data_IF_013967422054
#
_entry.id   IF_013967422054
#
_cell.length_a   1.000
_cell.length_b   1.000
_cell.length_c   1.000
_cell.angle_alpha   90.00
_cell.angle_beta   90.00
_cell.angle_gamma   90.00
#
_symmetry.space_group_name_H-M   'P 1'
#
loop_
_entity.id
_entity.type
_entity.pdbx_description
1 polymer ?
#
# COMPACT_ATOMS: atom_id res chain seq x y z
N UNK A 1 11.23 12.85 -4.31
CA UNK A 1 11.74 12.83 -5.93
C UNK A 1 13.64 12.32 -5.23
N UNK A 2 14.30 12.15 -4.54
CA UNK A 2 15.53 11.35 -4.14
C UNK A 2 15.03 9.74 -3.69
N UNK A 3 15.58 9.30 -4.65
CA UNK A 3 15.73 7.28 -4.12
C UNK A 3 17.03 7.30 -4.63
N UNK A 4 18.04 6.55 -3.84
CA UNK A 4 19.21 6.13 -4.44
C UNK A 4 19.15 4.51 -5.29
N UNK A 5 19.31 4.67 -6.39
CA UNK A 5 18.61 3.11 -6.85
C UNK A 5 19.82 2.37 -6.82
N UNK A 6 21.22 2.71 -6.96
CA UNK A 6 22.91 2.48 -7.31
C UNK A 6 23.85 3.07 -6.97
N UNK A 7 25.34 2.90 -6.71
CA UNK A 7 26.23 3.64 -7.29
C UNK A 7 27.17 2.67 -8.15
N UNK A 8 27.77 3.28 -9.04
CA UNK A 8 27.79 2.49 -10.05
C UNK A 8 30.04 3.30 -9.72
N UNK A 9 30.78 2.16 -10.54
CA UNK A 9 32.12 2.32 -10.22
C UNK A 9 32.69 2.79 -11.41
N UNK A 10 33.63 3.50 -11.12
CA UNK A 10 34.88 4.17 -13.01
C UNK A 10 34.71 2.79 -13.92
N UNK A 11 33.64 3.06 -14.82
CA UNK A 11 33.77 2.56 -16.28
C UNK A 11 32.85 1.34 -16.82
N UNK A 12 32.05 1.17 -15.31
CA UNK A 12 31.11 1.15 -15.56
C UNK A 12 29.22 0.98 -15.73
N UNK A 13 28.64 0.41 -17.03
CA UNK A 13 27.51 0.42 -17.48
C UNK A 13 26.56 -0.07 -16.60
N UNK A 14 24.94 0.68 -16.46
CA UNK A 14 24.05 -0.23 -16.03
C UNK A 14 23.14 0.43 -16.92
N UNK A 15 22.03 -1.14 -17.47
CA UNK A 15 20.92 -1.39 -18.26
C UNK A 15 19.81 -2.15 -17.38
N UNK A 16 18.75 -1.25 -17.34
CA UNK A 16 17.46 -2.09 -16.40
C UNK A 16 16.22 -1.63 -17.22
N UNK A 17 15.28 -2.66 -17.56
CA UNK A 17 14.02 -2.56 -17.98
C UNK A 17 13.24 -2.75 -17.06
N UNK A 18 11.91 -2.03 -16.53
CA UNK A 18 11.39 -2.07 -15.94
C UNK A 18 10.05 -2.14 -16.14
N UNK A 19 8.87 -2.72 -15.79
CA UNK A 19 7.60 -3.25 -15.86
C UNK A 19 6.55 -2.44 -14.66
N UNK A 20 5.69 -1.59 -14.97
CA UNK A 20 4.46 -0.80 -13.88
C UNK A 20 3.27 -1.21 -14.68
N UNK A 21 2.99 -1.47 -13.68
CA UNK A 21 1.29 -2.64 -13.64
C UNK A 21 0.48 -2.07 -13.07
N UNK A 22 -0.92 -1.42 -12.90
CA UNK A 22 -1.58 -1.14 -11.88
C UNK A 22 -2.20 -2.72 -11.17
N UNK A 23 -2.55 -2.75 -9.86
CA UNK A 23 -2.68 -3.68 -8.95
C UNK A 23 -3.61 -3.30 -7.99
N UNK A 24 -3.97 -4.12 -6.79
CA UNK A 24 -4.63 -4.38 -6.05
C UNK A 24 -3.62 -4.74 -4.82
N UNK A 25 -3.50 -3.91 -4.01
CA UNK A 25 -2.79 -4.47 -2.49
C UNK A 25 -1.34 -5.28 -2.90
N UNK A 26 -1.20 -6.20 -2.46
CA UNK A 26 0.29 -7.02 -2.34
C UNK A 26 -0.21 -8.18 -3.32
N UNK A 27 1.37 -8.40 -4.53
CA UNK A 27 1.49 -9.52 -4.99
C UNK A 27 2.90 -10.02 -4.51
N UNK A 28 2.90 -11.44 -3.90
CA UNK A 28 4.59 -11.54 -4.02
C UNK A 28 4.64 -11.96 -5.40
N UNK A 29 6.94 -11.84 -5.32
CA UNK A 29 7.03 -12.38 -6.58
C UNK A 29 6.91 -13.72 -7.22
N UNK A 30 6.67 -14.48 -6.58
CA UNK A 30 6.14 -15.64 -6.82
C UNK A 30 4.86 -15.85 -7.88
N UNK A 31 3.86 -15.24 -7.54
CA UNK A 31 2.62 -14.55 -8.29
C UNK A 31 2.76 -14.03 -9.34
N UNK A 32 3.91 -12.83 -8.99
CA UNK A 32 4.31 -12.14 -10.09
C UNK A 32 4.88 -12.85 -11.57
N UNK A 33 5.11 -13.65 -11.41
CA UNK A 33 5.96 -14.75 -12.23
C UNK A 33 5.38 -15.12 -13.39
N UNK A 34 5.50 -14.63 -14.76
CA UNK A 34 4.36 -15.06 -15.61
C UNK A 34 5.08 -16.37 -16.15
N UNK A 35 4.35 -17.16 -16.99
CA UNK A 35 4.64 -18.52 -17.17
C UNK A 35 5.48 -18.55 -18.70
N UNK A 36 5.15 -17.13 -19.58
CA UNK A 36 5.76 -16.64 -20.62
C UNK A 36 7.39 -15.56 -20.24
N UNK A 37 7.72 -15.86 -18.91
CA UNK A 37 8.51 -14.94 -18.58
C UNK A 37 10.17 -15.31 -19.32
N UNK A 38 10.45 -14.03 -20.13
CA UNK A 38 11.77 -14.23 -21.03
C UNK A 38 12.93 -14.49 -19.63
N UNK A 39 13.98 -15.38 -20.43
CA UNK A 39 15.42 -15.45 -19.72
C UNK A 39 15.83 -13.97 -19.14
N UNK A 40 16.23 -13.96 -17.67
CA UNK A 40 16.69 -12.54 -17.72
C UNK A 40 15.52 -11.92 -16.97
N UNK A 41 14.30 -12.02 -16.66
CA UNK A 41 13.57 -11.31 -16.20
C UNK A 41 13.33 -12.25 -14.73
N UNK A 42 13.66 -10.76 -13.36
CA UNK A 42 13.50 -11.35 -12.18
C UNK A 42 12.25 -10.47 -11.72
N UNK A 43 11.37 -11.77 -11.42
CA UNK A 43 10.09 -11.31 -10.44
C UNK A 43 10.61 -10.74 -9.27
N UNK A 44 9.64 -8.98 -8.66
CA UNK A 44 10.09 -8.66 -7.59
C UNK A 44 8.76 -8.38 -6.78
N UNK A 45 8.12 -8.52 -5.62
CA UNK A 45 7.29 -8.25 -4.87
C UNK A 45 6.31 -6.86 -5.35
N UNK A 46 5.22 -6.91 -5.62
CA UNK A 46 4.06 -5.68 -6.42
C UNK A 46 3.45 -4.89 -5.59
N UNK A 47 4.01 -4.02 -4.57
CA UNK A 47 3.14 -3.48 -3.75
C UNK A 47 2.54 -2.23 -4.25
N UNK A 48 1.19 -2.71 -4.56
CA UNK A 48 0.17 -1.76 -4.97
C UNK A 48 -0.24 -0.94 -3.79
N UNK A 49 -0.55 -1.32 -2.82
CA UNK A 49 -1.25 -0.67 -1.79
C UNK A 49 -0.52 0.89 -1.69
N UNK A 50 -1.28 1.56 -1.64
CA UNK A 50 -0.46 2.68 -1.20
C UNK A 50 -0.48 3.22 0.62
N UNK A 51 -0.97 2.23 0.80
CA UNK A 51 -1.27 2.55 2.77
C UNK A 51 0.01 1.39 3.04
N UNK A 52 0.93 2.05 3.74
CA UNK A 52 2.27 1.05 4.56
C UNK A 52 1.61 0.70 5.68
N UNK A 53 1.03 1.23 6.60
CA UNK A 53 0.40 0.80 7.89
C UNK A 53 -0.80 1.54 8.24
N UNK A 54 -1.60 0.61 9.09
CA UNK A 54 -3.11 0.89 9.74
C UNK A 54 -2.85 0.35 11.34
N UNK A 55 -3.41 1.12 12.15
CA UNK A 55 -3.64 0.39 13.14
C UNK A 55 -4.68 1.26 13.71
N UNK A 56 -5.27 0.51 14.30
CA UNK A 56 -6.84 0.98 15.44
C UNK A 56 -6.90 0.87 16.92
N UNK A 57 -7.54 1.49 17.67
CA UNK A 57 -7.82 1.23 19.18
C UNK A 57 -9.06 1.85 19.14
N UNK A 58 -10.02 0.78 20.11
CA UNK A 58 -11.28 0.79 20.66
C UNK A 58 -10.71 1.04 21.95
N UNK A 59 -11.93 2.21 22.56
CA UNK A 59 -11.78 2.60 24.21
C UNK A 59 -13.58 2.68 24.30
N UNK A 60 -13.68 2.39 25.87
CA UNK A 60 -14.99 3.04 25.89
C UNK A 60 -15.14 4.43 26.16
N UNK A 61 -16.15 4.79 25.54
CA UNK A 61 -16.43 6.32 25.97
C UNK A 61 -17.73 7.00 26.49
N UNK A 62 -18.15 7.87 27.48
CA UNK A 62 -18.83 7.99 28.08
C UNK A 62 -19.16 9.63 27.34
N UNK A 63 -20.46 9.78 27.15
CA UNK A 63 -21.28 10.78 26.41
C UNK A 63 -21.73 11.24 27.08
N UNK A 64 -21.64 12.42 27.75
CA UNK A 64 -22.71 12.74 29.27
C UNK A 64 -22.76 11.76 30.24
N UNK A 65 -24.53 11.07 30.40
CA UNK A 65 -24.61 10.14 31.49
C UNK A 65 -24.74 8.81 30.86
N UNK A 66 -24.15 8.31 29.55
CA UNK A 66 -24.38 7.81 28.99
C UNK A 66 -23.10 6.58 28.91
N UNK A 67 -22.49 5.31 29.30
CA UNK A 67 -21.04 5.07 29.06
C UNK A 67 -21.36 3.50 27.97
N UNK A 68 -22.38 3.37 27.14
CA UNK A 68 -22.77 2.43 26.17
C UNK A 68 -21.64 2.70 24.84
N UNK A 69 -20.65 3.92 24.72
CA UNK A 69 -20.27 4.34 23.49
C UNK A 69 -19.11 3.97 23.24
N UNK A 70 -18.46 3.21 21.87
CA UNK A 70 -17.03 3.03 21.70
C UNK A 70 -16.52 4.06 21.02
N UNK A 71 -15.25 4.62 21.34
CA UNK A 71 -14.52 5.33 20.64
C UNK A 71 -13.45 4.88 19.49
N UNK A 72 -13.39 4.88 18.57
CA UNK A 72 -12.53 4.21 17.49
C UNK A 72 -11.93 5.49 17.23
N UNK A 73 -10.43 5.38 17.87
CA UNK A 73 -8.44 5.77 17.14
C UNK A 73 -8.26 5.17 15.85
N UNK A 74 -8.01 5.87 14.33
CA UNK A 74 -7.70 4.77 13.67
C UNK A 74 -5.97 5.70 13.28
N UNK A 75 -5.26 5.31 12.87
CA UNK A 75 -3.82 5.33 12.68
C UNK A 75 -3.59 4.70 11.47
N UNK A 76 -3.13 5.79 10.52
CA UNK A 76 -3.09 5.27 8.96
C UNK A 76 -1.91 5.88 8.51
N UNK A 77 -0.43 5.41 7.96
CA UNK A 77 0.42 5.44 7.04
C UNK A 77 0.41 5.39 5.80
N UNK A 78 0.10 6.51 4.97
CA UNK A 78 0.26 6.32 3.75
C UNK A 78 1.95 6.44 2.99
N UNK A 79 2.23 6.39 1.91
CA UNK A 79 3.30 6.52 0.96
C UNK A 79 4.05 7.66 0.91
N UNK A 80 2.56 8.95 0.72
CA UNK A 80 2.30 9.83 -0.03
C UNK A 80 1.70 9.94 -1.44
N UNK A 81 1.40 8.47 -1.84
CA UNK A 81 0.27 8.60 -3.48
C UNK A 81 -0.80 8.67 -2.66
N UNK A 82 -1.65 9.00 -1.92
CA UNK A 82 -2.38 9.89 -1.83
C UNK A 82 -2.57 10.02 -0.03
N UNK A 83 -3.66 11.07 0.32
CA UNK A 83 -3.88 11.35 1.36
C UNK A 83 -4.75 10.05 3.08
N UNK A 84 -4.13 10.34 4.24
CA UNK A 84 -4.72 9.55 4.99
C UNK A 84 -6.21 9.33 4.40
N UNK A 85 -6.40 11.18 4.67
CA UNK A 85 -8.03 10.79 4.77
C UNK A 85 -8.73 10.58 3.37
N UNK A 86 -8.37 10.98 2.40
CA UNK A 86 -8.60 10.57 0.74
C UNK A 86 -8.42 9.11 1.24
N UNK A 87 -7.63 7.79 1.64
CA UNK A 87 -7.55 6.32 1.64
C UNK A 87 -8.87 6.06 2.58
N UNK A 88 -9.00 6.78 3.84
CA UNK A 88 -10.31 5.87 4.65
C UNK A 88 -11.59 6.73 3.77
N UNK A 89 -11.92 7.40 3.30
CA UNK A 89 -12.92 8.28 2.44
C UNK A 89 -13.24 6.82 1.26
N UNK A 90 -12.21 6.62 0.13
CA UNK A 90 -12.10 5.66 -0.88
C UNK A 90 -12.10 4.22 -0.08
N UNK A 91 -11.57 3.69 1.33
CA UNK A 91 -11.66 2.85 1.85
C UNK A 91 -13.62 2.22 2.32
N UNK A 92 -14.35 3.80 2.72
CA UNK A 92 -15.74 3.63 3.23
C UNK A 92 -16.62 3.19 1.96
N UNK A 93 -16.15 4.30 0.74
CA UNK A 93 -17.00 3.83 -0.54
C UNK A 93 -16.56 2.63 -0.79
N UNK A 94 -15.76 2.22 -0.98
CA UNK A 94 -15.76 0.78 -1.71
C UNK A 94 -16.14 -0.28 -0.47
N UNK A 95 -16.58 0.07 0.96
CA UNK A 95 -17.22 -0.99 1.99
C UNK A 95 -18.53 -0.91 1.71
N UNK A 96 -19.10 0.51 1.32
CA UNK A 96 -20.92 0.80 0.94
C UNK A 96 -20.88 -0.48 -0.42
N UNK A 97 -20.08 0.08 -1.46
CA UNK A 97 -20.67 -0.70 -2.59
C UNK A 97 -20.28 -2.48 -2.38
N UNK A 98 -19.79 -2.94 -1.31
CA UNK A 98 -20.37 -4.12 -1.51
C UNK A 98 -21.05 -4.63 -0.05
N UNK A 99 -21.68 -4.01 0.13
CA UNK A 99 -22.82 -3.85 1.21
C UNK A 99 -24.03 -3.85 0.65
N UNK A 100 -24.47 -2.89 -0.47
CA UNK A 100 -25.19 -2.99 -1.19
C UNK A 100 -25.49 -4.22 -2.13
#
# INVERSE_FOLDING_TARGET
KSHVICHLDDGADLFMELTVNTGKGYVSADKNKMEDAPIGLIPIDAIYSPIKKVSYDVQPTREGQVLDYDKLTLKVETDGSLTPDDAVAYAARIMQDQLS
#
